data_IF_885084650628
#
_entry.id   IF_885084650628
#
_cell.length_a   1.000
_cell.length_b   1.000
_cell.length_c   1.000
_cell.angle_alpha   90.00
_cell.angle_beta   90.00
_cell.angle_gamma   90.00
#
_symmetry.space_group_name_H-M   'P 1'
#
loop_
_entity.id
_entity.type
_entity.pdbx_description
1 polymer ?
#
# COMPACT_ATOMS: atom_id res chain seq x y z
N UNK A 1 0.90 -16.77 -8.18
CA UNK A 1 1.20 -18.07 -7.36
C UNK A 1 1.91 -17.61 -5.94
N UNK A 2 3.15 -16.69 -5.99
CA UNK A 2 3.47 -17.01 -4.34
C UNK A 2 2.68 -16.25 -3.73
N UNK A 3 1.97 -14.79 -4.17
CA UNK A 3 1.16 -14.46 -2.90
C UNK A 3 -0.10 -15.37 -2.14
N UNK A 4 -0.72 -15.96 -3.38
CA UNK A 4 -1.75 -17.16 -2.67
C UNK A 4 -1.29 -18.17 -1.73
N UNK A 5 0.06 -18.51 -2.05
CA UNK A 5 0.51 -20.19 -1.81
C UNK A 5 1.26 -19.36 0.16
N UNK A 6 1.63 -17.95 -0.28
CA UNK A 6 1.70 -17.86 1.37
C UNK A 6 0.45 -17.03 2.13
N UNK A 7 -0.93 -16.75 1.43
CA UNK A 7 -1.91 -17.03 2.09
C UNK A 7 -2.54 -18.07 2.84
N UNK A 8 -2.12 -19.42 1.81
CA UNK A 8 -2.81 -20.69 2.22
C UNK A 8 -2.29 -21.16 3.49
N UNK A 9 -0.15 -20.57 3.45
CA UNK A 9 0.52 -20.83 4.51
C UNK A 9 0.13 -20.27 5.88
N UNK A 10 -0.45 -19.39 5.80
CA UNK A 10 -0.63 -18.38 6.98
C UNK A 10 -1.83 -19.19 8.40
N UNK A 11 -1.51 -18.78 9.17
CA UNK A 11 -2.39 -19.31 10.24
C UNK A 11 -2.79 -18.38 10.95
N UNK A 12 -2.90 -16.90 10.59
CA UNK A 12 -3.52 -16.15 11.11
C UNK A 12 -4.64 -15.84 10.15
N UNK A 13 -5.74 -14.63 11.03
CA UNK A 13 -7.04 -14.08 10.55
C UNK A 13 -6.68 -13.08 9.68
N UNK A 14 -5.59 -12.06 9.62
CA UNK A 14 -5.42 -11.23 8.82
C UNK A 14 -4.13 -11.60 7.60
N UNK A 15 -3.95 -11.12 6.78
CA UNK A 15 -2.58 -11.04 5.72
C UNK A 15 -2.45 -9.80 5.32
N UNK A 16 -1.27 -9.15 5.40
CA UNK A 16 -0.65 -7.91 5.38
C UNK A 16 0.19 -8.29 4.12
N UNK A 17 -0.04 -7.39 2.92
CA UNK A 17 1.14 -7.74 1.61
C UNK A 17 1.75 -6.76 2.22
N UNK A 18 3.06 -6.51 2.29
CA UNK A 18 4.30 -5.62 1.94
C UNK A 18 5.39 -6.03 1.28
N UNK A 19 5.72 -4.50 0.43
CA UNK A 19 6.84 -5.00 -0.33
C UNK A 19 8.15 -4.92 0.19
N UNK A 20 9.48 -5.47 -0.05
CA UNK A 20 10.76 -5.64 0.52
C UNK A 20 11.39 -4.44 0.42
N UNK A 21 10.94 -3.16 -0.39
CA UNK A 21 11.98 -2.37 -1.16
C UNK A 21 11.17 -0.91 -0.33
N UNK A 22 9.64 -1.22 -0.04
CA UNK A 22 9.41 -0.14 0.89
C UNK A 22 10.14 0.15 2.05
N UNK A 23 9.39 1.56 2.58
CA UNK A 23 9.47 1.86 4.46
C UNK A 23 8.30 1.33 5.09
N UNK A 24 8.41 0.59 5.75
CA UNK A 24 6.95 0.65 7.32
C UNK A 24 7.63 1.07 8.76
N UNK A 25 6.86 2.44 9.00
CA UNK A 25 7.40 2.52 10.57
C UNK A 25 6.31 1.51 11.52
N UNK A 26 7.52 2.36 12.63
CA UNK A 26 6.67 1.16 13.66
C UNK A 26 5.54 0.93 14.05
N UNK A 27 4.81 1.88 13.56
CA UNK A 27 3.16 1.82 14.80
C UNK A 27 2.53 1.22 12.99
N UNK A 28 3.18 1.04 11.71
CA UNK A 28 2.13 0.68 10.84
C UNK A 28 1.66 -0.30 10.87
N UNK A 29 1.85 -1.36 11.23
CA UNK A 29 0.59 -2.97 11.65
C UNK A 29 -0.34 -2.44 12.96
N UNK A 30 0.28 -1.64 13.85
CA UNK A 30 -0.90 -1.01 14.67
C UNK A 30 -1.90 -0.25 13.91
N UNK A 31 -1.37 0.62 13.38
CA UNK A 31 -2.46 1.70 12.82
C UNK A 31 -3.37 0.50 11.61
N UNK A 32 -2.84 0.27 10.92
CA UNK A 32 -3.35 -0.47 10.05
C UNK A 32 -4.63 -1.68 10.44
N UNK A 33 -4.36 -2.33 11.82
CA UNK A 33 -5.26 -2.95 12.41
C UNK A 33 -6.21 -2.54 13.23
N UNK A 34 -6.00 -1.46 13.30
CA UNK A 34 -7.15 -0.65 14.36
C UNK A 34 -8.02 0.26 12.94
N UNK A 35 -8.01 -0.13 12.15
CA UNK A 35 -8.76 0.09 11.26
C UNK A 35 -10.12 -0.64 11.22
N UNK A 36 -9.77 -2.16 11.16
CA UNK A 36 -11.03 -3.19 11.41
C UNK A 36 -11.84 -2.92 13.00
N UNK A 37 -10.89 -1.96 14.16
CA UNK A 37 -11.99 -2.20 15.04
C UNK A 37 -13.27 -0.71 14.95
N UNK A 38 -13.00 -0.10 14.15
CA UNK A 38 -14.06 1.21 13.70
C UNK A 38 -14.68 1.21 12.00
N UNK A 39 -14.30 0.05 11.25
CA UNK A 39 -15.05 0.16 10.38
C UNK A 39 -16.05 -1.08 10.19
N UNK A 40 -16.34 -1.61 9.00
CA UNK A 40 -17.08 -2.99 8.66
C UNK A 40 -15.86 -3.28 7.39
N UNK A 41 -15.11 -2.95 6.54
CA UNK A 41 -14.31 -3.30 5.99
C UNK A 41 -13.58 -4.31 6.32
N UNK A 42 -13.53 -5.15 5.04
CA UNK A 42 -12.62 -6.16 4.70
C UNK A 42 -11.32 -6.72 4.35
N UNK A 43 -10.85 -5.05 4.23
CA UNK A 43 -9.53 -4.80 3.36
C UNK A 43 -9.18 -3.24 3.68
N UNK A 44 -7.88 -3.01 4.27
CA UNK A 44 -7.29 -1.86 4.32
C UNK A 44 -6.16 -1.51 3.39
N UNK A 45 -5.57 -0.48 3.54
CA UNK A 45 -4.28 0.49 3.14
C UNK A 45 -4.48 1.92 3.41
N UNK A 46 -3.63 2.03 2.10
CA UNK A 46 -3.05 3.28 2.23
C UNK A 46 -3.32 4.28 0.36
N UNK A 47 -4.75 4.46 0.39
CA UNK A 47 -4.52 5.51 -0.99
C UNK A 47 -4.18 7.19 -1.10
N UNK A 48 -4.22 7.33 0.23
CA UNK A 48 -2.86 8.82 0.21
C UNK A 48 -1.66 7.59 0.74
N UNK A 49 -0.47 8.64 0.43
CA UNK A 49 0.70 8.00 1.11
C UNK A 49 1.74 8.96 0.14
N UNK A 50 2.95 8.64 1.07
CA UNK A 50 4.28 9.45 1.28
C UNK A 50 4.79 8.44 -0.23
N UNK A 51 5.87 8.81 -0.87
CA UNK A 51 6.98 8.81 -1.47
C UNK A 51 7.67 9.43 -1.82
N UNK A 52 8.86 8.87 -1.74
CA UNK A 52 10.12 9.35 -1.42
C UNK A 52 11.31 8.51 -2.83
N UNK A 53 12.21 9.50 -2.79
CA UNK A 53 13.09 9.48 -3.82
C UNK A 53 14.42 9.42 -3.38
N UNK A 54 15.21 8.61 -3.46
CA UNK A 54 16.56 8.63 -2.95
C UNK A 54 17.57 9.35 -4.10
N UNK A 55 17.23 9.19 -4.72
CA UNK A 55 18.20 10.47 -6.04
C UNK A 55 18.30 11.75 -5.79
N UNK A 56 17.29 12.43 -5.04
CA UNK A 56 17.51 13.87 -4.95
C UNK A 56 17.03 14.09 -3.57
N UNK A 57 16.65 12.88 -2.50
CA UNK A 57 16.35 13.07 -1.37
C UNK A 57 14.76 14.05 -0.96
N UNK A 58 13.91 13.69 -1.83
CA UNK A 58 12.23 14.69 -2.37
C UNK A 58 11.51 13.66 -1.57
N UNK A 59 10.99 14.02 -0.65
CA UNK A 59 9.44 13.43 0.05
C UNK A 59 8.35 14.01 -0.70
N UNK A 60 7.40 13.33 -1.03
CA UNK A 60 6.30 13.98 -1.46
C UNK A 60 4.92 13.10 -0.99
N UNK A 61 3.71 13.47 -1.08
CA UNK A 61 2.63 12.78 -1.25
C UNK A 61 1.49 12.62 -2.70
N UNK A 62 1.44 11.38 -2.28
CA UNK A 62 0.92 10.70 -3.96
C UNK A 62 -1.02 11.05 -3.34
N UNK A 63 -1.69 11.05 -4.53
CA UNK A 63 -3.38 10.86 -3.99
C UNK A 63 -3.85 12.05 -3.01
N UNK A 64 -3.66 13.03 -2.69
CA UNK A 64 -4.21 13.35 -1.87
C UNK A 64 -5.19 13.76 -0.99
N UNK A 65 -5.88 13.47 -0.16
CA UNK A 65 -7.42 13.43 0.67
C UNK A 65 -8.09 12.18 0.64
N UNK A 66 -7.58 11.48 0.25
CA UNK A 66 -8.06 10.09 -0.24
C UNK A 66 -8.18 9.07 1.10
N UNK A 67 -7.91 9.72 2.63
CA UNK A 67 -7.72 8.98 3.96
C UNK A 67 -8.95 9.03 4.47
N UNK A 68 -8.95 7.77 5.46
CA UNK A 68 -10.17 7.53 6.51
C UNK A 68 -11.47 8.01 5.31
N UNK A 69 -11.88 7.14 4.65
CA UNK A 69 -12.44 6.79 3.30
C UNK A 69 -12.72 5.49 3.15
N UNK A 70 -13.86 4.49 2.52
CA UNK A 70 -14.40 3.75 1.81
C UNK A 70 -13.73 3.97 0.03
N UNK A 71 -12.99 2.95 -0.03
CA UNK A 71 -12.11 3.24 -1.46
C UNK A 71 -12.22 1.95 -2.62
N UNK A 72 -11.45 2.23 -4.31
CA UNK A 72 -11.79 1.30 -4.87
C UNK A 72 -10.54 1.04 -4.35
N UNK A 73 -9.64 1.30 -4.34
CA UNK A 73 -8.02 1.10 -4.60
C UNK A 73 -7.43 1.82 -3.13
N UNK A 74 -6.43 0.62 -2.94
CA UNK A 74 -5.18 1.48 -2.05
C UNK A 74 -4.07 1.12 -2.86
N UNK A 75 -2.69 1.85 -2.31
CA UNK A 75 -1.29 0.92 -2.73
C UNK A 75 -1.13 -0.49 -2.48
N UNK A 76 -0.43 -0.88 -3.70
CA UNK A 76 -0.20 -2.21 -3.39
C UNK A 76 0.82 -2.95 -2.58
N UNK A 77 1.59 -1.94 -2.19
CA UNK A 77 2.43 -2.56 -0.79
C UNK A 77 1.48 -2.17 0.72
N UNK A 78 0.73 -1.57 0.98
CA UNK A 78 0.04 -1.68 1.81
C UNK A 78 -1.00 -1.83 2.00
N UNK A 79 -1.73 -3.59 0.73
CA UNK A 79 -2.98 -3.79 1.31
C UNK A 79 -2.77 -4.80 2.43
N UNK A 80 -4.01 -4.99 3.49
CA UNK A 80 -3.96 -5.68 4.36
C UNK A 80 -5.25 -6.13 4.41
N UNK A 81 -5.55 -7.48 4.42
CA UNK A 81 -6.86 -8.42 4.67
C UNK A 81 -6.97 -9.42 5.36
N UNK A 82 -8.35 -9.53 5.52
CA UNK A 82 -8.98 -10.52 6.42
C UNK A 82 -9.58 -11.63 6.11
N UNK A 83 -8.57 -12.12 6.22
CA UNK A 83 -8.16 -14.28 5.38
C UNK A 83 -9.45 -14.31 4.80
N UNK A 84 -10.63 -14.81 5.47
CA UNK A 84 -12.09 -15.08 5.05
C UNK A 84 -12.15 -14.30 3.75
N UNK A 85 -11.86 -13.12 3.02
CA UNK A 85 -11.91 -12.69 1.90
C UNK A 85 -11.16 -13.56 0.56
N UNK A 86 -10.26 -14.31 1.03
CA UNK A 86 -9.29 -15.41 0.19
C UNK A 86 -10.57 -16.40 -0.03
N UNK A 87 -11.24 -16.15 0.49
CA UNK A 87 -12.55 -18.21 0.61
C UNK A 87 -13.54 -17.89 -0.91
N UNK A 88 -13.15 -16.62 -1.35
CA UNK A 88 -14.02 -15.78 -2.84
C UNK A 88 -13.56 -15.61 -3.54
N UNK A 89 -12.07 -14.58 -3.05
CA UNK A 89 -11.06 -14.06 -4.32
C UNK A 89 -10.02 -14.26 -4.34
N UNK A 90 -8.72 -14.22 -5.08
CA UNK A 90 -7.48 -14.65 -5.18
C UNK A 90 -6.82 -13.63 -6.14
N UNK A 91 -5.59 -13.84 -5.45
CA UNK A 91 -4.45 -12.98 -6.89
C UNK A 91 -4.71 -13.94 -7.78
N UNK A 92 -4.76 -12.53 -9.05
CA UNK A 92 -4.55 -12.94 -10.46
C UNK A 92 -3.07 -13.40 -10.30
N UNK A 93 -2.87 -14.63 -11.57
CA UNK A 93 -1.66 -15.45 -11.76
C UNK A 93 -0.56 -14.32 -12.99
N UNK A 94 -0.80 -13.00 -12.76
CA UNK A 94 0.29 -12.11 -13.30
C UNK A 94 1.34 -11.65 -12.67
N UNK A 95 2.19 -10.88 -13.75
CA UNK A 95 3.64 -10.47 -13.35
C UNK A 95 3.31 -8.88 -12.85
N UNK A 96 2.27 -7.79 -13.00
CA UNK A 96 2.18 -6.34 -13.03
C UNK A 96 0.47 -6.56 -13.07
N UNK A 97 0.12 -5.48 -12.11
CA UNK A 97 -1.15 -5.33 -11.49
C UNK A 97 -2.19 -6.19 -11.00
N UNK A 98 -1.61 -7.27 -10.45
CA UNK A 98 -2.49 -8.30 -9.70
C UNK A 98 -2.50 -7.64 -8.48
N UNK A 99 -1.86 -6.62 -8.23
CA UNK A 99 -2.72 -6.08 -6.26
C UNK A 99 -4.00 -5.38 -6.75
N UNK A 100 -3.81 -4.50 -7.96
CA UNK A 100 -5.21 -3.54 -8.35
C UNK A 100 -6.22 -4.60 -8.89
N UNK A 101 -5.90 -5.62 -9.50
CA UNK A 101 -6.89 -6.59 -10.09
C UNK A 101 -7.59 -7.20 -9.03
N UNK A 102 -6.65 -7.45 -7.65
CA UNK A 102 -7.69 -8.52 -6.76
C UNK A 102 -8.65 -7.33 -6.23
N UNK A 103 -7.98 -6.05 -5.81
CA UNK A 103 -8.96 -4.75 -5.65
C UNK A 103 -10.59 -4.71 -5.96
N UNK A 104 -9.82 -4.70 -7.40
CA UNK A 104 -11.06 -4.82 -8.36
C UNK A 104 -12.15 -5.81 -7.97
N UNK A 105 -11.55 -7.26 -7.93
CA UNK A 105 -12.01 -8.32 -7.58
C UNK A 105 -13.04 -8.62 -6.37
N UNK A 106 -12.36 -8.06 -5.22
CA UNK A 106 -12.92 -7.81 -3.65
C UNK A 106 -14.18 -7.19 -4.17
N UNK A 107 -13.56 -5.85 -4.95
CA UNK A 107 -15.23 -4.48 -4.87
C UNK A 107 -16.23 -5.08 -5.91
N UNK A 108 -16.28 -6.14 -6.65
CA UNK A 108 -16.97 -7.27 -7.67
C UNK A 108 -17.58 -8.14 -6.36
N UNK A 109 -17.11 -8.29 -5.50
CA UNK A 109 -17.55 -9.09 -4.54
C UNK A 109 -18.37 -8.74 -3.32
N UNK A 110 -18.47 -7.38 -3.68
CA UNK A 110 -18.97 -6.58 -2.57
C UNK A 110 -18.57 -6.29 -1.17
N UNK A 111 -16.99 -6.28 -1.37
CA UNK A 111 -16.11 -6.34 -0.02
C UNK A 111 -15.62 -5.33 0.02
N UNK A 112 -15.64 -4.34 1.43
CA UNK A 112 -15.91 -3.02 1.45
C UNK A 112 -13.69 -2.82 1.68
N UNK A 113 -13.34 -1.90 1.36
CA UNK A 113 -12.12 -1.36 1.14
C UNK A 113 -11.75 -0.12 1.67
N UNK A 114 -11.24 0.19 2.70
CA UNK A 114 -10.61 1.41 3.74
C UNK A 114 -9.07 1.82 3.60
N UNK A 115 -9.60 2.91 3.18
CA UNK A 115 -8.37 3.53 3.12
C UNK A 115 -8.01 4.46 4.23
N UNK A 116 -6.44 3.62 5.82
CA UNK A 116 -6.51 4.20 6.36
C UNK A 116 -5.92 5.87 6.22
N UNK A 117 -5.00 6.66 6.88
CA UNK A 117 -4.39 7.57 7.24
C UNK A 117 -2.62 7.16 6.19
N UNK A 118 -2.17 8.59 5.81
CA UNK A 118 -0.99 8.19 4.78
C UNK A 118 0.49 7.67 5.95
N UNK A 119 0.39 7.84 6.97
CA UNK A 119 1.54 7.94 7.83
C UNK A 119 1.90 6.40 8.08
N UNK A 120 3.25 6.37 8.69
CA UNK A 120 4.11 4.99 8.73
C UNK A 120 4.19 3.92 7.29
N UNK A 121 4.02 4.84 5.74
CA UNK A 121 4.78 4.01 5.05
C UNK A 121 4.96 4.95 4.04
N UNK A 122 6.11 4.33 3.36
CA UNK A 122 6.58 5.24 2.22
C UNK A 122 6.85 4.51 1.16
N UNK A 123 6.39 4.47 -0.13
CA UNK A 123 6.55 3.90 -1.05
C UNK A 123 8.05 4.69 -1.51
N UNK A 124 9.54 3.59 -1.85
CA UNK A 124 10.59 4.18 -1.88
C UNK A 124 10.96 3.94 -3.40
N UNK A 125 11.90 5.05 -3.83
CA UNK A 125 11.84 5.33 -5.13
C UNK A 125 13.46 5.08 -5.41
N UNK A 126 14.17 3.71 -5.25
CA UNK A 126 15.80 3.61 -5.37
C UNK A 126 16.01 4.78 -6.75
N UNK A 127 17.59 4.63 -6.65
CA UNK A 127 17.68 5.72 -7.62
C UNK A 127 18.05 4.91 -9.15
N UNK A 128 18.26 3.43 -9.11
CA UNK A 128 18.16 2.47 -10.25
C UNK A 128 16.56 1.96 -10.36
N UNK A 129 16.27 2.21 -11.63
CA UNK A 129 14.57 2.06 -12.37
C UNK A 129 14.73 0.36 -12.55
N UNK A 130 15.98 -0.34 -12.75
CA UNK A 130 16.29 -1.82 -12.63
C UNK A 130 15.62 -2.54 -11.20
N UNK A 131 15.90 -1.45 -10.04
CA UNK A 131 15.53 -2.37 -8.93
C UNK A 131 14.12 -2.49 -8.02
N UNK A 132 13.53 -1.65 -9.40
CA UNK A 132 11.69 -1.66 -9.11
C UNK A 132 11.05 -2.86 -10.16
N UNK A 133 9.94 -3.25 -9.14
CA UNK A 133 9.29 -3.98 -10.78
C UNK A 133 8.14 -2.84 -11.21
N UNK A 134 7.38 -2.16 -10.64
CA UNK A 134 6.80 -0.85 -11.36
C UNK A 134 8.08 0.16 -11.87
N UNK A 135 8.23 -0.04 -13.24
CA UNK A 135 9.32 0.91 -13.93
C UNK A 135 8.45 1.96 -14.64
N UNK A 136 7.63 3.03 -13.65
CA UNK A 136 7.46 4.13 -13.94
C UNK A 136 8.85 5.37 -13.42
N UNK A 137 9.14 6.03 -14.70
CA UNK A 137 10.06 7.16 -14.86
C UNK A 137 9.66 7.74 -13.90
N UNK A 138 11.12 8.62 -13.06
CA UNK A 138 11.07 10.40 -12.06
C UNK A 138 10.01 10.93 -12.40
N UNK A 139 10.30 11.49 -14.11
CA UNK A 139 9.68 12.50 -14.98
C UNK A 139 8.10 12.45 -14.78
N UNK A 140 7.65 10.89 -15.06
CA UNK A 140 6.04 10.68 -15.04
C UNK A 140 5.47 11.19 -13.34
N UNK A 141 6.10 10.14 -12.59
CA UNK A 141 5.53 9.81 -11.24
C UNK A 141 5.64 11.24 -9.94
N UNK A 142 6.84 12.34 -10.35
CA UNK A 142 7.08 13.88 -9.49
C UNK A 142 5.27 14.69 -10.25
N UNK A 143 4.93 14.48 -11.46
CA UNK A 143 4.01 15.07 -12.16
C UNK A 143 2.63 14.89 -10.97
N UNK A 144 2.51 13.46 -10.08
CA UNK A 144 1.70 12.94 -9.61
C UNK A 144 1.92 13.04 -8.23
N UNK A 145 3.23 13.98 -7.48
CA UNK A 145 3.29 13.67 -6.21
C UNK A 145 3.36 15.45 -6.04
N UNK A 146 2.77 15.63 -4.95
CA UNK A 146 2.66 16.89 -4.12
C UNK A 146 4.25 16.84 -3.30
N UNK A 147 4.86 18.03 -3.64
CA UNK A 147 6.08 17.88 -2.60
C UNK A 147 5.74 18.17 -1.59
N UNK A 148 6.63 17.79 -0.32
CA UNK A 148 6.47 17.89 0.73
C UNK A 148 7.94 18.88 1.28
N UNK A 149 8.74 18.14 1.15
CA UNK A 149 10.15 18.83 1.73
C UNK A 149 11.34 17.52 0.53
N UNK A 150 12.59 18.49 0.47
CA UNK A 150 13.51 18.27 0.25
C UNK A 150 14.91 17.29 1.65
N UNK A 151 14.81 16.67 1.75
CA UNK A 151 14.99 15.95 3.34
C UNK A 151 16.01 14.63 3.08
N UNK A 152 17.14 14.50 3.34
CA UNK A 152 17.81 13.08 3.56
C UNK A 152 16.70 11.94 4.61
N UNK A 153 16.56 12.24 5.42
CA UNK A 153 15.98 11.42 6.51
C UNK A 153 14.32 11.96 6.77
N UNK A 154 13.51 11.31 5.99
CA UNK A 154 12.21 11.19 6.15
C UNK A 154 11.24 11.04 7.65
N UNK A 155 11.66 10.14 8.63
CA UNK A 155 11.94 9.54 9.58
C UNK A 155 10.75 9.96 10.65
N UNK A 156 11.12 11.27 10.93
CA UNK A 156 10.71 11.86 11.67
C UNK A 156 9.28 13.14 11.19
N UNK A 157 8.72 12.63 9.59
CA UNK A 157 7.87 13.66 9.01
C UNK A 157 6.56 12.21 9.08
N UNK A 158 7.05 10.88 8.82
CA UNK A 158 5.99 9.90 8.55
C UNK A 158 5.59 8.57 9.91
N UNK A 159 6.71 9.09 10.70
CA UNK A 159 6.19 8.56 12.01
C UNK A 159 5.52 8.44 12.63
N UNK A 160 4.45 8.50 13.38
CA UNK A 160 3.18 8.93 14.11
C UNK A 160 3.01 7.91 15.25
#
# INVERSE_FOLDING_TARGET
ECLNFGVEKSEYDYISKMDDDDYYGPNYLEDTMNVFKYTDAKITGKSTYFVYFENNNTLGIRYRNWEYKYVLVVGGGTITVKKEVFDSVKFRNISLGEDELFLVDCHESEFKIFSSDKYNYVLMRHKNLEDHTWKMHYENLIKEINIVSVIPDFTSIISV
#
